data_IF_834253774307
#
_entry.id   IF_834253774307
#
_cell.length_a   1.000
_cell.length_b   1.000
_cell.length_c   1.000
_cell.angle_alpha   90.00
_cell.angle_beta   90.00
_cell.angle_gamma   90.00
#
_symmetry.space_group_name_H-M   'P 1'
#
loop_
_entity.id
_entity.type
_entity.pdbx_description
1 polymer ?
#
# COMPACT_ATOMS: atom_id res chain seq x y z
N UNK A 1 -4.34 -4.70 25.83
CA UNK A 1 -3.68 -4.06 24.76
C UNK A 1 -2.07 -3.81 25.31
N UNK A 2 -1.65 -4.21 24.77
CA UNK A 2 0.08 -4.46 24.94
C UNK A 2 0.31 -3.28 24.67
N UNK A 3 0.91 -1.83 25.29
CA UNK A 3 1.45 -1.29 24.83
C UNK A 3 2.92 -1.34 24.03
N UNK A 4 2.77 -1.09 22.49
CA UNK A 4 3.98 -0.99 22.02
C UNK A 4 5.12 -0.07 22.90
N UNK A 5 5.98 -0.36 23.58
CA UNK A 5 6.73 0.58 24.09
C UNK A 5 7.66 0.75 23.04
N UNK A 6 8.33 2.32 22.95
CA UNK A 6 8.88 2.82 21.67
C UNK A 6 10.35 2.64 22.15
N UNK A 7 10.69 1.43 21.87
CA UNK A 7 12.74 1.47 22.12
C UNK A 7 13.45 2.58 22.00
N UNK A 8 14.05 3.15 22.60
CA UNK A 8 14.97 4.02 22.24
C UNK A 8 16.11 3.82 22.12
N UNK A 9 17.56 4.01 21.68
CA UNK A 9 18.85 4.22 21.68
C UNK A 9 19.08 3.51 23.05
N UNK A 10 18.89 4.52 23.89
CA UNK A 10 19.14 4.48 25.44
C UNK A 10 18.76 3.38 25.94
N UNK A 11 17.31 2.83 25.84
CA UNK A 11 16.82 1.90 26.24
C UNK A 11 17.46 0.48 25.48
N UNK A 12 18.35 0.52 23.89
CA UNK A 12 19.08 -0.59 24.35
C UNK A 12 20.41 -0.92 24.26
N UNK A 13 21.45 0.11 24.62
CA UNK A 13 22.10 0.28 25.64
C UNK A 13 22.49 -0.19 26.56
N UNK A 14 21.64 0.16 27.49
CA UNK A 14 21.30 0.04 29.00
C UNK A 14 21.01 -1.91 29.27
N UNK A 15 20.17 -2.30 28.10
CA UNK A 15 20.24 -4.15 27.66
C UNK A 15 21.59 -4.37 27.30
N UNK A 16 22.06 -3.77 26.60
CA UNK A 16 24.00 -4.58 26.54
C UNK A 16 24.49 -4.27 27.66
N UNK A 17 24.84 -3.75 28.18
CA UNK A 17 25.13 -3.30 29.48
C UNK A 17 25.30 -4.43 30.48
N UNK A 18 23.85 -4.71 30.65
CA UNK A 18 23.40 -5.69 31.40
C UNK A 18 23.36 -7.11 31.10
N UNK A 19 23.81 -7.41 29.71
CA UNK A 19 23.87 -8.34 29.21
C UNK A 19 25.92 -8.90 28.99
N UNK A 20 26.24 -7.82 29.10
CA UNK A 20 27.65 -8.27 29.50
C UNK A 20 27.99 -8.82 30.89
N UNK A 21 27.24 -8.80 32.15
CA UNK A 21 27.39 -8.98 33.47
C UNK A 21 27.13 -10.14 34.19
N UNK A 22 26.61 -11.12 33.39
CA UNK A 22 25.57 -11.84 33.17
C UNK A 22 26.68 -13.19 32.66
N UNK A 23 27.59 -13.57 32.07
CA UNK A 23 28.89 -14.45 31.83
C UNK A 23 29.56 -14.36 32.93
N UNK A 24 29.64 -15.52 33.72
CA UNK A 24 30.21 -15.93 34.77
C UNK A 24 31.79 -15.32 34.71
N UNK A 25 32.44 -14.76 35.95
CA UNK A 25 33.92 -14.48 36.04
C UNK A 25 34.64 -16.13 35.87
N UNK A 26 34.69 -16.56 34.95
CA UNK A 26 35.80 -17.44 34.50
C UNK A 26 36.97 -16.90 34.13
N UNK A 27 37.81 -17.23 35.73
CA UNK A 27 39.39 -16.88 35.72
C UNK A 27 39.98 -17.25 34.40
N UNK A 28 40.42 -16.39 33.42
CA UNK A 28 41.19 -16.50 32.35
C UNK A 28 42.56 -16.25 33.07
N UNK A 29 42.87 -17.49 33.49
CA UNK A 29 44.44 -17.64 33.88
C UNK A 29 45.16 -17.55 32.46
N UNK A 30 45.72 -16.43 32.85
CA UNK A 30 47.20 -16.10 31.17
C UNK A 30 47.80 -17.13 31.16
N UNK A 31 47.33 -17.96 30.67
CA UNK A 31 48.29 -18.90 30.25
C UNK A 31 49.15 -18.25 28.87
N UNK A 32 50.55 -18.95 28.61
CA UNK A 32 50.99 -18.39 27.61
C UNK A 32 50.46 -18.48 26.28
N UNK A 33 50.48 -17.43 25.32
CA UNK A 33 49.70 -17.01 24.19
C UNK A 33 51.32 -17.98 23.18
N UNK A 34 50.52 -19.70 23.07
CA UNK A 34 50.84 -19.65 21.90
C UNK A 34 50.66 -18.74 20.75
N UNK A 35 51.28 -18.28 19.98
CA UNK A 35 51.52 -17.73 18.73
C UNK A 35 50.88 -18.68 17.63
N UNK A 36 49.48 -18.54 17.47
CA UNK A 36 49.11 -19.69 16.42
C UNK A 36 50.10 -18.91 15.24
N UNK A 37 50.76 -19.68 14.60
CA UNK A 37 51.48 -19.78 12.99
C UNK A 37 50.39 -19.31 12.07
N UNK A 38 49.54 -19.25 12.28
CA UNK A 38 48.55 -18.88 11.49
C UNK A 38 47.98 -17.37 11.75
N UNK A 39 48.03 -16.42 12.69
CA UNK A 39 47.60 -15.52 13.02
C UNK A 39 47.36 -14.34 12.09
N UNK A 40 48.66 -14.38 11.18
CA UNK A 40 49.04 -13.53 10.07
C UNK A 40 48.72 -13.53 9.01
N UNK A 41 48.20 -15.17 8.77
CA UNK A 41 47.53 -15.47 7.34
C UNK A 41 45.99 -15.01 7.05
N UNK A 42 45.59 -14.16 6.45
CA UNK A 42 44.67 -13.58 6.03
C UNK A 42 44.06 -14.73 5.07
N UNK A 43 44.16 -16.31 5.30
CA UNK A 43 43.01 -17.21 4.46
C UNK A 43 41.89 -16.88 4.41
N UNK A 44 41.40 -16.03 3.02
CA UNK A 44 40.18 -16.52 2.87
C UNK A 44 39.11 -17.60 3.59
N UNK A 45 38.23 -17.24 4.66
CA UNK A 45 37.53 -18.08 5.10
C UNK A 45 36.55 -18.63 4.19
N UNK A 46 36.15 -18.71 3.02
CA UNK A 46 35.04 -18.90 1.69
C UNK A 46 35.81 -18.43 0.57
N UNK A 47 35.63 -19.41 -0.45
CA UNK A 47 35.81 -18.74 -2.03
C UNK A 47 35.01 -17.82 -2.75
N UNK A 48 35.15 -17.17 -3.76
CA UNK A 48 34.82 -16.40 -4.45
C UNK A 48 33.57 -17.08 -5.16
N UNK A 49 33.18 -18.15 -5.57
CA UNK A 49 31.95 -18.87 -5.51
C UNK A 49 31.26 -19.24 -4.74
N UNK A 50 31.86 -19.45 -3.50
CA UNK A 50 30.84 -19.83 -2.38
C UNK A 50 30.45 -18.41 -2.05
N UNK A 51 30.64 -17.55 -1.47
CA UNK A 51 30.41 -15.91 -1.56
C UNK A 51 29.10 -15.39 -2.62
N UNK A 52 29.29 -15.88 -3.97
CA UNK A 52 28.36 -15.62 -4.69
C UNK A 52 27.03 -16.36 -4.46
N UNK A 53 27.40 -18.00 -3.79
CA UNK A 53 26.13 -18.56 -4.29
C UNK A 53 25.75 -18.79 -2.51
N UNK A 54 25.87 -18.29 -1.63
CA UNK A 54 25.74 -17.71 -0.02
C UNK A 54 24.71 -16.34 -0.66
N UNK A 55 25.09 -15.49 -1.48
CA UNK A 55 24.15 -14.42 -1.88
C UNK A 55 23.24 -14.62 -2.35
N UNK A 56 23.51 -15.80 -3.59
CA UNK A 56 22.63 -15.62 -3.88
C UNK A 56 21.07 -16.79 -3.37
N UNK A 57 22.00 -17.77 -2.81
CA UNK A 57 21.03 -18.57 -2.03
C UNK A 57 20.31 -17.84 -0.26
N UNK A 58 21.05 -17.05 0.25
CA UNK A 58 20.59 -15.84 1.08
C UNK A 58 19.21 -14.83 0.33
N UNK A 59 19.65 -14.68 -0.93
CA UNK A 59 18.36 -13.74 -1.59
C UNK A 59 16.99 -14.57 -1.78
N UNK A 60 17.30 -15.52 -2.58
CA UNK A 60 16.09 -16.59 -2.80
C UNK A 60 15.35 -17.11 -0.93
N UNK A 61 16.10 -17.68 0.16
CA UNK A 61 15.62 -17.90 0.96
C UNK A 61 14.99 -16.67 1.64
N UNK A 62 15.39 -15.32 1.64
CA UNK A 62 14.72 -14.19 1.76
C UNK A 62 13.11 -13.63 0.65
N UNK A 63 13.05 -14.27 -0.29
CA UNK A 63 11.92 -14.03 -1.31
C UNK A 63 10.99 -15.30 -0.67
N UNK A 64 11.35 -16.56 -0.55
CA UNK A 64 10.52 -17.63 -0.48
C UNK A 64 10.10 -17.10 1.09
N UNK A 65 10.92 -16.57 2.02
CA UNK A 65 10.27 -16.24 3.29
C UNK A 65 8.80 -15.27 3.47
N UNK A 66 9.34 -14.18 2.49
CA UNK A 66 8.48 -12.62 2.02
C UNK A 66 7.53 -13.29 1.16
N UNK A 67 7.50 -13.96 0.63
CA UNK A 67 6.21 -14.36 -0.53
C UNK A 67 4.66 -14.56 -0.09
N UNK A 68 4.74 -15.08 1.08
CA UNK A 68 3.90 -14.51 1.75
C UNK A 68 2.70 -13.62 2.09
N UNK A 69 2.85 -12.25 2.24
CA UNK A 69 2.78 -11.59 2.69
C UNK A 69 2.74 -9.72 2.56
N UNK A 70 3.79 -9.69 1.31
CA UNK A 70 3.81 -8.37 0.64
C UNK A 70 5.07 -7.59 1.48
N UNK A 71 5.37 -8.51 2.35
CA UNK A 71 6.57 -7.90 3.94
C UNK A 71 7.56 -7.58 3.38
N UNK A 72 8.04 -7.66 2.43
CA UNK A 72 9.57 -8.17 2.05
C UNK A 72 10.05 -6.89 1.08
N UNK A 73 9.20 -5.65 0.72
CA UNK A 73 10.04 -5.15 0.34
C UNK A 73 9.62 -3.75 0.93
N UNK A 74 10.85 -3.46 0.64
CA UNK A 74 11.15 -2.10 1.74
C UNK A 74 10.19 -1.03 0.93
N UNK A 75 10.22 -0.12 2.35
CA UNK A 75 9.20 1.17 1.64
C UNK A 75 9.81 1.92 0.62
N UNK A 76 11.42 2.11 0.51
CA UNK A 76 11.67 2.86 -0.94
C UNK A 76 12.04 2.06 -2.16
N UNK A 77 11.72 1.02 -2.05
CA UNK A 77 11.63 -0.18 -3.01
C UNK A 77 10.21 -0.09 -3.54
N UNK A 78 9.37 -0.36 -2.78
CA UNK A 78 7.54 -0.23 -3.08
C UNK A 78 7.21 1.05 -3.45
N UNK A 79 7.60 2.38 -2.85
CA UNK A 79 7.35 3.80 -3.23
C UNK A 79 8.40 4.19 -4.81
N UNK A 80 9.38 2.99 -5.05
CA UNK A 80 10.02 3.64 -6.68
C UNK A 80 9.50 2.44 -7.35
N UNK A 81 8.58 1.34 -6.83
CA UNK A 81 7.76 0.78 -8.38
C UNK A 81 6.67 1.49 -8.33
N UNK A 82 5.53 1.98 -7.28
CA UNK A 82 5.05 3.23 -7.60
C UNK A 82 4.97 4.28 -8.62
N UNK A 83 6.38 4.71 -8.41
CA UNK A 83 6.60 6.06 -9.30
C UNK A 83 6.97 5.29 -10.34
N UNK A 84 7.06 4.14 -10.97
CA UNK A 84 7.35 3.75 -12.19
C UNK A 84 6.17 3.63 -12.61
N UNK A 85 5.17 2.64 -12.02
CA UNK A 85 3.86 2.32 -12.61
C UNK A 85 3.53 3.66 -13.15
N UNK A 86 3.48 4.64 -12.23
CA UNK A 86 2.54 6.05 -12.36
C UNK A 86 2.93 6.63 -13.87
N UNK A 87 4.67 6.83 -13.23
CA UNK A 87 5.09 7.29 -14.71
C UNK A 87 5.09 6.46 -16.26
N UNK A 88 4.60 5.03 -15.71
CA UNK A 88 4.27 4.50 -17.32
C UNK A 88 2.64 4.34 -17.85
N UNK A 89 2.04 4.76 -16.15
CA UNK A 89 0.16 4.99 -16.83
C UNK A 89 0.08 6.53 -17.23
N UNK A 90 1.13 7.16 -16.97
CA UNK A 90 1.08 8.54 -17.78
C UNK A 90 0.48 9.00 -19.13
N UNK A 91 -0.54 9.24 -19.96
CA UNK A 91 -0.54 9.60 -21.15
C UNK A 91 0.84 9.94 -21.67
N UNK A 92 1.31 9.28 -22.59
CA UNK A 92 2.48 9.36 -23.50
C UNK A 92 2.28 9.53 -25.07
N UNK A 93 2.07 10.49 -25.67
CA UNK A 93 1.57 11.00 -27.28
C UNK A 93 2.54 9.73 -27.29
N UNK A 94 4.15 9.97 -27.44
CA UNK A 94 5.35 8.72 -28.29
C UNK A 94 4.51 7.57 -28.08
N UNK A 95 4.08 6.83 -26.90
CA UNK A 95 3.55 5.54 -26.72
C UNK A 95 2.29 5.31 -27.70
N UNK A 96 1.54 6.31 -27.75
CA UNK A 96 0.03 6.22 -28.39
C UNK A 96 0.14 6.02 -30.24
N UNK A 97 1.82 6.93 -30.23
CA UNK A 97 1.45 7.43 -31.89
C UNK A 97 2.43 5.62 -32.07
N UNK A 98 3.07 5.47 -31.13
CA UNK A 98 4.17 3.72 -32.44
C UNK A 98 3.00 2.73 -32.07
N UNK A 99 2.13 3.02 -31.25
CA UNK A 99 0.58 1.90 -30.71
C UNK A 99 0.09 1.96 -31.93
N UNK A 100 -0.26 3.02 -32.27
CA UNK A 100 -1.17 3.30 -33.98
C UNK A 100 -0.66 3.25 -35.11
N UNK A 101 0.54 3.30 -34.91
CA UNK A 101 1.40 2.79 -36.02
C UNK A 101 1.31 1.32 -36.24
N UNK A 102 1.67 0.86 -35.06
CA UNK A 102 1.95 -0.59 -35.18
C UNK A 102 0.20 -1.40 -34.93
N UNK A 103 -0.52 -0.44 -34.82
CA UNK A 103 -1.92 -1.27 -35.13
C UNK A 103 -2.72 -0.98 -36.48
N UNK A 104 -1.40 -0.50 -37.30
CA UNK A 104 -1.99 -0.20 -38.92
C UNK A 104 -3.49 0.77 -38.97
N UNK A 105 -3.45 1.63 -38.21
CA UNK A 105 -4.61 2.38 -38.35
C UNK A 105 -4.10 4.10 -38.72
N UNK A 106 -3.02 4.28 -38.83
CA UNK A 106 -1.78 5.50 -39.55
C UNK A 106 -1.67 4.47 -41.41
N UNK A 107 -1.92 3.53 -41.75
CA UNK A 107 -1.65 3.58 -42.72
C UNK A 107 -2.92 2.85 -43.71
N UNK A 108 -3.83 2.53 -42.44
CA UNK A 108 -5.26 3.02 -43.39
C UNK A 108 -5.93 4.35 -43.75
N UNK A 109 -5.63 5.05 -42.63
CA UNK A 109 -6.09 6.66 -43.39
C UNK A 109 -5.41 7.03 -43.98
N UNK A 110 -3.59 7.35 -44.76
CA UNK A 110 -3.43 7.35 -45.63
C UNK A 110 -3.39 6.40 -47.30
N UNK A 111 -4.45 5.21 -47.19
CA UNK A 111 -4.61 4.73 -48.28
C UNK A 111 -6.25 5.35 -48.88
N UNK A 112 -7.14 5.76 -47.69
CA UNK A 112 -8.15 6.37 -47.50
C UNK A 112 -8.70 8.30 -47.62
N UNK A 113 -7.76 8.56 -49.20
CA UNK A 113 -8.36 10.35 -48.85
C UNK A 113 -9.51 9.95 -49.53
N UNK A 114 -10.61 10.46 -48.92
CA UNK A 114 -11.75 11.01 -48.96
C UNK A 114 -12.16 11.93 -48.33
N UNK A 115 -12.77 13.25 -48.82
CA UNK A 115 -12.79 14.33 -48.12
C UNK A 115 -13.67 14.68 -46.94
N UNK A 116 -13.72 14.67 -45.68
CA UNK A 116 -14.50 15.29 -44.76
C UNK A 116 -14.27 16.91 -44.78
N UNK A 117 -14.85 17.50 -45.04
CA UNK A 117 -15.11 19.34 -44.56
C UNK A 117 -15.27 19.41 -43.58
N UNK A 118 -14.41 20.36 -43.18
CA UNK A 118 -14.60 21.52 -42.57
C UNK A 118 -15.71 21.70 -41.52
N UNK A 119 -14.78 21.31 -39.91
CA UNK A 119 -15.78 21.20 -38.99
C UNK A 119 -15.38 22.36 -38.31
N UNK A 120 -16.45 23.65 -37.72
CA UNK A 120 -15.94 24.52 -37.61
C UNK A 120 -15.41 24.78 -35.93
N UNK A 121 -14.29 24.64 -36.01
CA UNK A 121 -13.42 24.74 -34.43
C UNK A 121 -14.10 25.60 -33.51
N UNK A 122 -14.90 25.03 -33.15
CA UNK A 122 -15.65 26.27 -31.51
C UNK A 122 -14.36 26.52 -30.70
N UNK A 123 -14.38 27.61 -30.40
CA UNK A 123 -13.23 28.42 -29.63
C UNK A 123 -13.68 27.47 -28.07
N UNK A 124 -12.72 27.32 -27.14
CA UNK A 124 -12.64 26.40 -25.93
C UNK A 124 -12.00 27.02 -25.29
N UNK A 125 -12.78 28.60 -24.60
CA UNK A 125 -13.04 29.72 -23.64
C UNK A 125 -12.71 28.72 -21.90
N UNK A 126 -11.22 28.97 -21.63
CA UNK A 126 -11.37 28.32 -20.49
C UNK A 126 -11.67 28.98 -19.13
N UNK A 127 -13.31 28.61 -18.84
CA UNK A 127 -14.03 28.93 -17.92
C UNK A 127 -12.85 28.81 -16.58
N UNK A 128 -12.77 29.76 -15.99
CA UNK A 128 -11.89 30.03 -14.60
C UNK A 128 -12.33 29.46 -13.40
N UNK A 129 -14.01 28.79 -13.44
CA UNK A 129 -14.20 28.81 -12.04
C UNK A 129 -14.64 27.34 -12.18
N UNK A 130 -14.49 26.19 -12.68
CA UNK A 130 -15.06 24.65 -12.41
C UNK A 130 -13.85 24.62 -11.38
N UNK A 131 -14.66 24.78 -10.07
CA UNK A 131 -14.49 23.52 -8.89
C UNK A 131 -14.92 22.37 -9.10
N UNK A 132 -14.39 21.14 -9.22
CA UNK A 132 -15.34 19.98 -9.32
C UNK A 132 -16.24 19.69 -7.93
N UNK A 133 -17.32 20.31 -8.61
CA UNK A 133 -18.40 20.21 -7.48
C UNK A 133 -18.55 18.48 -8.22
N UNK A 134 -18.26 17.74 -8.29
CA UNK A 134 -18.40 15.68 -8.30
C UNK A 134 -19.10 15.94 -7.05
N UNK A 135 -20.73 16.10 -7.74
CA UNK A 135 -22.11 16.02 -7.25
C UNK A 135 -22.73 15.55 -8.15
N UNK A 136 -22.30 13.96 -9.42
CA UNK A 136 -23.01 13.89 -9.93
C UNK A 136 -24.34 13.29 -9.06
N UNK A 137 -25.96 13.81 -9.73
CA UNK A 137 -27.00 12.99 -8.94
C UNK A 137 -26.30 11.17 -9.12
N UNK A 138 -26.36 11.14 -7.91
CA UNK A 138 -26.06 9.47 -7.24
C UNK A 138 -26.77 8.75 -8.21
N UNK A 139 -26.29 8.24 -9.21
CA UNK A 139 -26.58 6.83 -9.67
C UNK A 139 -27.20 5.64 -8.22
N UNK A 140 -28.69 5.42 -8.30
CA UNK A 140 -29.08 4.44 -6.94
C UNK A 140 -28.36 3.28 -6.88
N UNK A 141 -27.39 3.65 -5.82
CA UNK A 141 -26.55 2.70 -5.31
C UNK A 141 -25.24 3.19 -4.70
N UNK A 142 -25.04 4.67 -5.28
CA UNK A 142 -23.42 5.31 -4.81
C UNK A 142 -23.15 5.64 -3.82
N UNK A 143 -23.13 5.36 -2.39
CA UNK A 143 -22.71 5.58 -1.26
C UNK A 143 -21.57 6.86 -1.45
N UNK A 144 -22.06 8.20 -1.08
CA UNK A 144 -21.00 9.38 -1.08
C UNK A 144 -19.68 9.55 -0.46
N UNK A 145 -18.79 8.57 -0.11
CA UNK A 145 -18.01 8.87 0.76
C UNK A 145 -18.10 10.00 1.33
N UNK A 146 -18.60 10.41 2.60
CA UNK A 146 -18.20 11.91 3.32
C UNK A 146 -16.49 11.64 3.88
N UNK A 147 -16.33 12.76 3.78
CA UNK A 147 -14.93 13.21 4.29
C UNK A 147 -15.25 13.21 6.00
N UNK A 148 -14.26 12.91 6.72
CA UNK A 148 -14.30 12.83 8.26
C UNK A 148 -14.80 11.64 8.73
N UNK A 149 -15.73 10.91 8.25
CA UNK A 149 -16.36 10.02 9.47
C UNK A 149 -15.38 8.78 9.37
N UNK A 150 -15.94 8.33 10.31
CA UNK A 150 -15.23 7.21 10.88
C UNK A 150 -15.45 6.07 9.75
N UNK A 151 -14.22 5.47 9.34
CA UNK A 151 -13.76 4.14 8.70
C UNK A 151 -13.68 2.82 8.94
N UNK A 152 -14.86 2.22 8.56
CA UNK A 152 -14.45 0.34 9.19
C UNK A 152 -12.60 -0.13 8.90
N UNK A 153 -11.47 0.60 7.72
CA UNK A 153 -10.48 -0.12 7.96
C UNK A 153 -9.68 0.14 9.19
N UNK A 154 -9.68 1.28 9.64
CA UNK A 154 -9.32 1.69 11.21
C UNK A 154 -10.28 1.15 12.47
N UNK A 155 -9.25 0.39 13.15
CA UNK A 155 -9.96 -0.10 14.65
C UNK A 155 -10.62 0.65 15.03
N UNK A 156 -10.17 2.08 15.35
CA UNK A 156 -11.02 3.00 16.21
C UNK A 156 -11.93 3.19 15.20
N UNK A 157 -11.99 3.82 14.40
CA UNK A 157 -13.41 4.06 13.45
C UNK A 157 -14.15 2.66 13.44
N UNK A 158 -13.59 1.41 12.91
CA UNK A 158 -14.75 0.72 13.17
C UNK A 158 -15.27 0.05 14.92
N UNK A 159 -14.65 0.45 15.80
CA UNK A 159 -15.14 0.24 17.02
C UNK A 159 -16.65 1.74 17.47
N UNK A 160 -15.84 2.82 16.66
CA UNK A 160 -16.80 4.00 17.12
C UNK A 160 -18.37 3.88 16.05
N UNK A 161 -18.16 3.05 14.98
CA UNK A 161 -19.21 2.79 14.14
C UNK A 161 -19.81 1.26 14.81
N UNK A 162 -19.35 0.47 15.31
CA UNK A 162 -19.98 -0.62 15.94
C UNK A 162 -20.65 0.03 17.19
N UNK A 163 -20.53 1.03 17.86
CA UNK A 163 -21.29 1.57 18.69
C UNK A 163 -22.32 1.86 18.27
N UNK A 164 -22.13 2.82 17.22
CA UNK A 164 -23.53 4.07 16.18
C UNK A 164 -23.85 2.75 16.05
N UNK A 165 -24.34 1.79 15.68
CA UNK A 165 -24.82 1.04 14.39
C UNK A 165 -25.74 -0.01 16.17
N UNK A 166 -25.22 -0.48 17.12
CA UNK A 166 -25.39 -0.99 18.03
C UNK A 166 -26.67 0.29 18.73
N UNK A 167 -26.75 1.61 18.86
CA UNK A 167 -27.38 2.31 19.48
C UNK A 167 -28.45 2.42 18.59
N UNK A 168 -28.00 2.59 17.26
CA UNK A 168 -29.43 2.85 15.71
C UNK A 168 -30.26 1.33 15.82
N UNK A 169 -29.85 0.04 16.17
CA UNK A 169 -30.43 -1.06 16.04
C UNK A 169 -31.39 -1.02 17.25
N UNK A 170 -30.86 -0.45 18.66
CA UNK A 170 -31.63 -0.62 19.60
C UNK A 170 -32.75 0.39 19.47
N UNK A 171 -32.19 1.60 18.81
CA UNK A 171 -33.70 2.30 18.41
C UNK A 171 -34.93 1.64 17.14
N UNK A 172 -34.16 1.10 16.33
CA UNK A 172 -35.01 0.58 15.59
C UNK A 172 -35.59 -0.52 15.85
N UNK A 173 -35.42 -1.19 17.01
CA UNK A 173 -36.21 -1.82 17.38
C UNK A 173 -37.35 -1.59 18.94
N UNK A 174 -37.05 -0.47 19.01
CA UNK A 174 -37.85 0.08 19.83
C UNK A 174 -39.03 1.13 19.02
N UNK A 175 -39.22 1.03 17.99
CA UNK A 175 -39.97 1.59 16.83
C UNK A 175 -41.44 0.58 16.37
N UNK A 176 -42.51 0.88 17.34
CA UNK A 176 -43.85 0.61 17.01
C UNK A 176 -43.95 -0.06 15.67
N UNK A 177 -43.56 0.99 14.74
CA UNK A 177 -43.89 0.68 13.62
C UNK A 177 -43.29 -0.45 12.97
N UNK A 178 -42.03 -0.57 13.29
CA UNK A 178 -40.92 -1.62 12.51
C UNK A 178 -41.57 -2.84 13.25
N UNK A 179 -41.66 -3.21 14.25
CA UNK A 179 -42.03 -3.99 14.95
C UNK A 179 -43.27 -4.77 14.23
N UNK A 180 -44.37 -4.04 13.92
CA UNK A 180 -45.47 -4.58 13.16
C UNK A 180 -45.30 -5.24 11.83
N UNK A 181 -44.81 -3.82 11.01
CA UNK A 181 -44.63 -4.29 9.83
C UNK A 181 -43.08 -4.12 9.61
N UNK A 182 -41.88 -4.76 9.26
CA UNK A 182 -41.01 -4.75 9.31
C UNK A 182 -40.10 -4.27 7.56
N UNK A 183 -40.54 -4.55 6.90
CA UNK A 183 -40.66 -4.63 5.23
C UNK A 183 -41.19 -3.30 4.51
N UNK A 184 -42.38 -2.95 5.29
CA UNK A 184 -43.17 -1.70 4.91
C UNK A 184 -42.40 -0.79 5.62
N UNK A 185 -41.98 -0.44 6.34
CA UNK A 185 -41.02 0.84 7.35
C UNK A 185 -39.68 0.69 6.78
N UNK A 186 -39.31 -0.01 5.96
CA UNK A 186 -38.03 -0.04 5.37
C UNK A 186 -38.21 0.36 4.05
N UNK A 187 -39.06 -0.16 3.68
CA UNK A 187 -39.66 0.29 2.19
C UNK A 187 -39.70 2.02 2.32
N UNK A 188 -40.60 2.36 3.27
CA UNK A 188 -40.63 3.89 3.68
C UNK A 188 -39.11 4.72 3.71
N UNK A 189 -38.41 4.20 4.42
CA UNK A 189 -36.98 4.80 4.78
C UNK A 189 -36.59 4.61 3.53
N UNK A 190 -36.29 3.88 2.73
CA UNK A 190 -35.31 3.84 1.74
C UNK A 190 -36.33 4.69 0.51
N UNK A 191 -37.63 4.61 0.51
CA UNK A 191 -38.18 6.17 -0.74
C UNK A 191 -37.64 6.95 -0.07
N UNK A 192 -37.34 7.34 1.16
CA UNK A 192 -37.00 8.59 1.98
C UNK A 192 -35.80 9.00 1.63
N UNK A 193 -35.06 7.90 1.34
CA UNK A 193 -33.33 8.34 0.87
C UNK A 193 -32.91 8.71 -0.54
N UNK A 194 -34.15 8.51 -1.18
CA UNK A 194 -34.22 8.90 -2.70
C UNK A 194 -34.52 10.50 -2.96
#
# INVERSE_FOLDING_TARGET
>A
MVAKKRNQLRTKAALRLNQAAETDPVDVAMGPQVEDPKAFLHQPRETKKEKMYNKSHSFLTKVQQQSSLGAGISKSALRRRKRKLRDDLKPKMHDLLVSLEQEGVLQETMEHGQEHDNQSVTKIVAAKNLSPAHSTPAESGSIVVKKNQPNIRNQKGAKILAQKETQRFSTVLRDQQFQQNPFAALKEVIKMQK
#
